data_IF_945480927705
#
_entry.id   IF_945480927705
#
_cell.length_a   1.000
_cell.length_b   1.000
_cell.length_c   1.000
_cell.angle_alpha   90.00
_cell.angle_beta   90.00
_cell.angle_gamma   90.00
#
_symmetry.space_group_name_H-M   'P 1'
#
loop_
_entity.id
_entity.type
_entity.pdbx_description
1 polymer ?
#
# COMPACT_ATOMS: atom_id res chain seq x y z
N UNK A 1 30.94 43.29 44.53
CA UNK A 1 31.69 44.31 44.51
C UNK A 1 31.11 44.86 43.88
N UNK A 2 29.95 45.50 44.11
CA UNK A 2 29.52 46.16 45.13
C UNK A 2 28.22 45.39 46.10
N UNK A 3 27.28 45.20 47.24
CA UNK A 3 27.13 44.31 47.56
C UNK A 3 25.84 45.34 48.05
N UNK A 4 24.36 44.42 48.87
CA UNK A 4 23.70 44.32 49.83
C UNK A 4 23.40 45.88 50.25
N UNK A 5 21.72 45.92 51.15
CA UNK A 5 20.49 44.97 51.14
C UNK A 5 19.65 45.73 51.95
N UNK A 6 18.28 45.63 51.60
CA UNK A 6 17.37 46.26 52.56
C UNK A 6 16.60 47.18 53.21
N UNK A 7 15.61 47.35 54.21
CA UNK A 7 14.18 46.41 54.11
C UNK A 7 12.96 47.68 54.41
N UNK A 8 11.63 47.50 54.75
CA UNK A 8 10.62 46.84 54.71
C UNK A 8 9.51 46.96 54.48
N UNK A 9 8.15 46.71 53.90
CA UNK A 9 6.57 46.88 53.97
C UNK A 9 6.20 46.73 52.26
N UNK A 10 4.89 46.34 52.23
CA UNK A 10 4.32 45.29 53.48
C UNK A 10 3.15 44.92 51.77
N UNK A 11 2.57 43.39 52.38
CA UNK A 11 1.62 42.75 51.36
C UNK A 11 0.73 42.43 52.84
N UNK A 12 -0.71 42.00 52.52
CA UNK A 12 -1.57 41.36 51.18
C UNK A 12 -2.72 42.28 51.08
N UNK A 13 -3.73 41.92 50.67
CA UNK A 13 -4.38 40.96 50.12
C UNK A 13 -4.91 40.80 48.65
N UNK A 14 -5.26 39.79 48.32
CA UNK A 14 -6.27 39.18 47.00
C UNK A 14 -8.07 39.50 47.12
N UNK A 15 -8.82 39.27 46.45
CA UNK A 15 -8.96 38.83 44.79
C UNK A 15 -9.85 39.66 43.79
N UNK A 16 -9.67 39.70 42.86
CA UNK A 16 -11.01 40.06 41.84
C UNK A 16 -11.19 38.97 40.81
N UNK A 17 -12.23 38.35 40.14
CA UNK A 17 -12.68 37.45 39.33
C UNK A 17 -11.83 37.47 37.56
N UNK A 18 -11.76 36.08 37.00
CA UNK A 18 -12.02 36.67 35.37
C UNK A 18 -13.71 37.38 34.98
N UNK A 19 -13.46 37.72 33.67
CA UNK A 19 -14.16 36.59 32.82
C UNK A 19 -13.65 37.58 31.84
N UNK A 20 -13.72 36.25 30.76
CA UNK A 20 -13.40 36.97 29.15
C UNK A 20 -14.53 36.06 28.08
N UNK A 21 -15.59 36.62 27.81
CA UNK A 21 -16.59 36.11 27.17
C UNK A 21 -15.72 36.03 25.63
N UNK A 22 -15.93 34.42 25.35
CA UNK A 22 -15.56 33.71 24.29
C UNK A 22 -16.61 33.51 22.75
N UNK A 23 -16.72 35.01 21.89
CA UNK A 23 -17.85 34.70 21.57
C UNK A 23 -17.70 33.61 19.93
N UNK A 24 -18.83 32.58 20.34
CA UNK A 24 -18.73 31.31 19.26
C UNK A 24 -19.57 31.36 17.91
N UNK A 25 -18.15 32.33 17.15
CA UNK A 25 -18.81 31.92 15.53
C UNK A 25 -18.88 30.93 14.71
N UNK A 26 -20.65 30.46 14.70
CA UNK A 26 -20.62 28.88 14.59
C UNK A 26 -20.95 28.89 12.54
N UNK A 27 -20.00 28.97 12.38
CA UNK A 27 -19.04 28.65 10.86
C UNK A 27 -19.74 27.24 10.65
N UNK A 28 -21.18 27.32 10.02
CA UNK A 28 -22.18 26.37 9.51
C UNK A 28 -21.47 25.87 8.03
N UNK A 29 -20.57 25.41 7.75
CA UNK A 29 -19.78 25.42 6.35
C UNK A 29 -20.02 23.66 6.53
N UNK A 30 -21.73 23.21 5.76
CA UNK A 30 -21.85 21.80 5.02
C UNK A 30 -20.92 22.24 3.83
N UNK A 31 -19.69 21.35 3.98
CA UNK A 31 -18.86 20.97 2.64
C UNK A 31 -19.62 20.50 1.87
N UNK A 32 -20.19 20.45 0.35
CA UNK A 32 -21.15 19.40 -0.48
C UNK A 32 -19.86 18.64 -1.44
N UNK A 33 -19.84 17.26 -0.68
CA UNK A 33 -19.05 16.31 -0.95
C UNK A 33 -18.75 15.87 -2.21
N UNK A 34 -17.78 16.60 -3.19
CA UNK A 34 -17.57 16.32 -4.87
C UNK A 34 -17.61 14.92 -4.21
N UNK A 35 -18.41 13.98 -5.52
CA UNK A 35 -18.12 13.07 -6.09
C UNK A 35 -16.67 12.84 -6.25
N UNK A 36 -15.81 11.47 -5.42
CA UNK A 36 -14.87 11.51 -5.86
C UNK A 36 -15.32 10.03 -7.49
N UNK A 37 -14.52 10.56 -8.34
CA UNK A 37 -14.33 9.69 -9.63
C UNK A 37 -14.23 8.40 -9.18
N UNK A 38 -15.09 7.50 -9.65
CA UNK A 38 -14.84 6.04 -9.58
C UNK A 38 -14.43 5.01 -10.83
N UNK A 39 -13.40 4.74 -10.41
CA UNK A 39 -12.46 4.06 -11.52
C UNK A 39 -13.45 2.45 -11.51
N UNK A 40 -14.26 2.70 -12.75
CA UNK A 40 -14.69 1.58 -13.32
C UNK A 40 -14.23 0.68 -13.81
N UNK A 41 -12.97 0.76 -14.17
CA UNK A 41 -12.21 -0.44 -14.39
C UNK A 41 -11.48 -1.45 -13.13
N UNK A 42 -11.26 -0.77 -12.20
CA UNK A 42 -10.59 -1.07 -11.17
C UNK A 42 -12.12 -1.70 -10.10
N UNK A 43 -13.22 -1.00 -10.51
CA UNK A 43 -14.60 -2.16 -9.84
C UNK A 43 -14.18 -3.06 -10.75
N UNK A 44 -14.40 -3.07 -12.36
CA UNK A 44 -14.19 -4.50 -13.19
C UNK A 44 -13.53 -5.22 -12.49
N UNK A 45 -12.12 -5.24 -12.03
CA UNK A 45 -11.18 -5.74 -11.65
C UNK A 45 -11.55 -6.49 -10.40
N UNK A 46 -12.44 -5.56 -9.50
CA UNK A 46 -12.70 -5.93 -8.22
C UNK A 46 -13.71 -7.57 -8.53
N UNK A 47 -14.66 -6.77 -9.43
CA UNK A 47 -16.34 -7.90 -9.58
C UNK A 47 -15.58 -8.94 -10.58
N UNK A 48 -14.50 -9.40 -10.60
CA UNK A 48 -13.62 -10.30 -11.43
C UNK A 48 -13.00 -11.42 -10.35
N UNK A 49 -12.57 -10.57 -9.67
CA UNK A 49 -12.11 -11.43 -8.47
C UNK A 49 -12.81 -11.62 -7.25
N UNK A 50 -13.48 -11.05 -7.47
CA UNK A 50 -15.04 -11.67 -6.12
C UNK A 50 -15.65 -13.02 -6.73
N UNK A 51 -15.83 -13.04 -8.25
CA UNK A 51 -16.42 -13.77 -9.12
C UNK A 51 -15.74 -15.42 -9.31
N UNK A 52 -14.79 -14.95 -9.70
CA UNK A 52 -13.69 -15.82 -10.43
C UNK A 52 -12.54 -16.36 -9.16
N UNK A 53 -11.69 -15.92 -8.55
CA UNK A 53 -10.68 -16.25 -7.30
C UNK A 53 -11.13 -16.50 -6.34
N UNK A 54 -12.22 -15.79 -5.69
CA UNK A 54 -12.34 -16.16 -4.73
C UNK A 54 -12.98 -17.20 -4.18
N UNK A 55 -14.07 -18.44 -5.50
CA UNK A 55 -14.21 -19.50 -5.31
C UNK A 55 -13.27 -20.50 -5.48
N UNK A 56 -12.12 -20.08 -5.24
CA UNK A 56 -11.48 -21.03 -5.69
C UNK A 56 -11.09 -21.86 -4.24
N UNK A 57 -10.56 -23.16 -3.68
CA UNK A 57 -10.81 -23.63 -2.42
C UNK A 57 -9.42 -23.69 -1.65
N UNK A 58 -8.15 -23.17 -2.64
CA UNK A 58 -7.01 -23.03 -1.89
C UNK A 58 -6.30 -21.92 -2.41
N UNK A 59 -6.22 -21.35 -1.27
CA UNK A 59 -5.21 -19.81 -0.97
C UNK A 59 -3.98 -20.05 -2.09
N UNK A 60 -3.32 -21.00 -1.87
CA UNK A 60 -2.06 -21.31 -2.97
C UNK A 60 -2.83 -20.76 -4.58
N UNK A 61 -3.75 -21.44 -5.21
CA UNK A 61 -4.77 -20.74 -6.42
C UNK A 61 -5.16 -19.73 -6.35
N UNK A 62 -5.81 -19.42 -5.48
CA UNK A 62 -6.07 -18.03 -5.37
C UNK A 62 -5.53 -16.79 -5.71
N UNK A 63 -4.10 -17.21 -4.62
CA UNK A 63 -2.92 -16.01 -5.08
C UNK A 63 -2.20 -16.43 -6.40
N UNK A 64 -1.66 -17.55 -7.31
CA UNK A 64 -1.65 -17.90 -8.53
C UNK A 64 -2.45 -17.45 -9.63
N UNK A 65 -3.30 -17.43 -9.28
CA UNK A 65 -4.69 -16.81 -10.42
C UNK A 65 -4.98 -15.34 -10.12
N UNK A 66 -4.53 -14.77 -8.86
CA UNK A 66 -4.58 -13.19 -8.84
C UNK A 66 -3.33 -12.46 -9.51
N UNK A 67 -2.16 -13.30 -9.19
CA UNK A 67 -1.12 -12.87 -9.75
C UNK A 67 -1.29 -12.28 -11.55
N UNK A 68 -1.07 -13.65 -11.40
CA UNK A 68 -1.50 -13.56 -13.45
C UNK A 68 -2.63 -12.53 -13.90
N UNK A 69 -2.93 -12.57 -13.17
CA UNK A 69 -4.41 -11.59 -13.57
C UNK A 69 -4.08 -10.26 -13.17
N UNK A 70 -3.41 -10.17 -12.39
CA UNK A 70 -3.17 -8.47 -11.98
C UNK A 70 -1.72 -8.38 -13.03
N UNK A 71 -1.13 -9.38 -13.41
CA UNK A 71 0.02 -9.18 -14.32
C UNK A 71 -0.29 -8.48 -15.75
N UNK A 72 -1.62 -9.51 -16.06
CA UNK A 72 -2.11 -9.18 -17.35
C UNK A 72 -3.09 -7.53 -17.22
N UNK A 73 -3.03 -7.02 -16.25
CA UNK A 73 -4.05 -5.77 -16.19
C UNK A 73 -3.05 -4.62 -16.35
N UNK A 74 -1.77 -4.95 -16.00
CA UNK A 74 -0.81 -4.10 -16.27
C UNK A 74 0.41 -4.71 -17.44
N UNK A 75 0.47 -4.99 -18.36
CA UNK A 75 1.01 -5.72 -19.20
C UNK A 75 1.41 -7.08 -19.78
N UNK A 76 1.12 -7.65 -18.76
CA UNK A 76 1.49 -9.19 -18.52
C UNK A 76 3.01 -9.64 -17.92
N UNK A 77 3.86 -10.55 -18.41
CA UNK A 77 5.31 -11.09 -17.63
C UNK A 77 5.75 -9.61 -18.24
N UNK A 78 7.09 -9.75 -17.36
CA UNK A 78 8.47 -8.85 -18.23
C UNK A 78 9.55 -9.45 -17.58
N UNK A 79 10.58 -9.08 -18.84
CA UNK A 79 11.46 -10.05 -18.93
C UNK A 79 12.60 -8.92 -17.61
N UNK A 80 13.48 -9.94 -17.74
CA UNK A 80 14.76 -9.60 -16.45
C UNK A 80 15.59 -9.04 -16.73
N UNK A 81 15.70 -8.73 -18.13
CA UNK A 81 16.73 -7.75 -19.19
C UNK A 81 15.72 -6.37 -19.11
N UNK A 82 14.59 -5.91 -19.00
CA UNK A 82 13.56 -5.17 -18.92
C UNK A 82 13.57 -4.31 -17.86
N UNK A 83 13.18 -5.31 -16.56
CA UNK A 83 13.13 -4.86 -15.09
C UNK A 83 14.19 -3.60 -14.87
N UNK A 84 15.13 -3.44 -15.00
CA UNK A 84 15.74 -1.83 -14.74
C UNK A 84 15.31 -0.73 -15.48
N UNK A 85 14.20 -0.67 -16.26
CA UNK A 85 13.92 0.33 -17.44
C UNK A 85 12.63 0.65 -16.35
N UNK A 86 12.68 2.36 -16.44
CA UNK A 86 11.82 2.97 -15.48
C UNK A 86 10.79 3.19 -16.76
N UNK A 87 10.37 2.55 -17.74
CA UNK A 87 9.60 2.90 -19.40
C UNK A 87 8.13 3.26 -18.43
N UNK A 88 7.71 3.05 -17.03
CA UNK A 88 6.62 3.51 -16.01
C UNK A 88 6.27 4.66 -15.67
N UNK A 89 7.42 5.27 -15.76
CA UNK A 89 7.26 6.72 -15.16
C UNK A 89 7.10 7.72 -16.07
N UNK A 90 7.32 7.43 -17.50
CA UNK A 90 6.98 8.52 -18.44
C UNK A 90 5.27 7.69 -19.05
N UNK A 91 5.48 6.70 -18.85
CA UNK A 91 3.36 6.20 -18.48
C UNK A 91 2.56 7.01 -17.78
N UNK A 92 3.25 7.79 -16.52
CA UNK A 92 2.32 7.90 -15.57
C UNK A 92 2.36 9.58 -15.77
N UNK A 93 3.21 10.43 -16.38
CA UNK A 93 3.87 11.18 -16.90
C UNK A 93 2.43 11.52 -17.93
N UNK A 94 2.40 10.71 -19.13
CA UNK A 94 1.77 10.86 -20.30
C UNK A 94 0.18 10.79 -19.79
N UNK A 95 -0.39 9.71 -18.62
CA UNK A 95 -1.60 9.72 -17.70
C UNK A 95 -2.03 11.02 -17.00
N UNK A 96 -0.77 11.71 -16.53
CA UNK A 96 -1.17 12.59 -15.22
C UNK A 96 -1.58 13.77 -16.52
N UNK A 97 -0.85 14.41 -18.02
CA UNK A 97 -1.45 15.46 -18.50
C UNK A 97 -2.58 15.14 -19.27
N UNK A 98 -2.76 13.78 -19.59
CA UNK A 98 -3.84 13.14 -20.15
C UNK A 98 -5.27 13.46 -19.24
N UNK A 99 -5.33 13.60 -18.01
CA UNK A 99 -6.20 13.77 -16.96
C UNK A 99 -6.04 14.79 -15.88
N UNK A 100 -5.14 15.99 -16.55
CA UNK A 100 -4.93 17.26 -15.63
C UNK A 100 -4.86 17.06 -14.28
N UNK A 101 -4.44 16.36 -13.66
CA UNK A 101 -4.53 15.87 -12.38
C UNK A 101 -3.03 14.87 -11.72
N UNK A 102 -2.96 14.91 -10.50
CA UNK A 102 -1.83 14.45 -9.85
C UNK A 102 -2.63 13.23 -9.29
N UNK A 103 -3.98 13.26 -9.48
CA UNK A 103 -4.89 11.65 -8.87
C UNK A 103 -4.30 10.78 -9.93
N UNK A 104 -3.91 10.03 -9.71
CA UNK A 104 -4.01 8.95 -11.27
C UNK A 104 -4.70 7.57 -10.68
N UNK A 105 -5.97 7.14 -11.45
CA UNK A 105 -6.82 5.88 -11.22
C UNK A 105 -6.12 5.24 -11.51
N UNK A 106 -6.06 3.57 -10.82
CA UNK A 106 -5.12 2.31 -11.02
C UNK A 106 -5.35 1.75 -12.01
N UNK A 107 -6.91 1.62 -12.40
CA UNK A 107 -7.40 1.13 -13.97
C UNK A 107 -6.88 2.26 -15.44
N UNK A 108 -6.19 2.99 -15.29
CA UNK A 108 -5.94 3.98 -16.04
C UNK A 108 -4.21 3.58 -16.41
N UNK A 109 -3.70 2.75 -15.52
CA UNK A 109 -2.23 2.54 -15.83
C UNK A 109 -2.10 1.74 -16.83
N UNK A 110 -1.44 1.94 -18.17
CA UNK A 110 -0.93 0.51 -18.99
C UNK A 110 0.07 -0.16 -18.86
N UNK A 111 0.93 0.10 -18.02
CA UNK A 111 2.13 -0.68 -17.58
C UNK A 111 2.55 -0.31 -16.25
N UNK A 112 2.22 -1.28 -15.39
CA UNK A 112 2.50 -1.30 -14.05
C UNK A 112 3.93 -1.45 -13.73
N UNK A 113 4.63 -0.92 -12.48
CA UNK A 113 5.85 -1.53 -12.20
C UNK A 113 5.69 -2.18 -10.81
N UNK A 114 6.42 -2.72 -10.41
CA UNK A 114 5.86 -3.33 -9.15
C UNK A 114 5.52 -3.02 -8.00
N UNK A 115 5.72 -1.56 -8.04
CA UNK A 115 4.75 -0.78 -6.74
C UNK A 115 3.28 -1.28 -7.42
N UNK A 116 3.19 -0.24 -8.58
CA UNK A 116 1.68 -0.67 -9.42
C UNK A 116 0.88 -2.22 -9.37
N UNK A 117 1.65 -2.97 -9.34
CA UNK A 117 1.47 -4.33 -9.30
C UNK A 117 0.64 -4.83 -7.87
N UNK A 118 1.76 -4.99 -7.04
CA UNK A 118 2.02 -5.23 -5.34
C UNK A 118 0.81 -4.58 -5.22
N UNK A 119 0.75 -3.48 -5.59
CA UNK A 119 -0.77 -2.40 -4.27
C UNK A 119 -2.37 -2.50 -5.29
N UNK A 120 -2.26 -3.10 -6.28
CA UNK A 120 -3.08 -3.74 -7.11
C UNK A 120 -3.48 -5.28 -6.61
N UNK A 121 -2.43 -6.32 -6.09
CA UNK A 121 -2.38 -7.22 -5.52
C UNK A 121 -3.47 -7.46 -4.47
N UNK A 122 -2.19 -6.51 -3.66
CA UNK A 122 -2.90 -6.44 -2.44
C UNK A 122 -4.23 -5.92 -1.76
N UNK A 123 -4.56 -4.90 -2.60
CA UNK A 123 -6.18 -4.64 -2.49
C UNK A 123 -6.87 -5.59 -3.13
N UNK A 124 -6.85 -6.20 -4.17
CA UNK A 124 -7.34 -7.08 -4.50
C UNK A 124 -7.82 -8.56 -3.77
N UNK A 125 -6.56 -8.76 -2.62
CA UNK A 125 -6.23 -9.80 -1.94
C UNK A 125 -7.00 -9.86 -0.85
N UNK A 126 -6.82 -8.42 -0.33
CA UNK A 126 -7.60 -7.88 0.86
C UNK A 126 -9.04 -7.96 0.87
N UNK A 127 -9.39 -8.22 -0.24
CA UNK A 127 -11.16 -7.75 -0.69
C UNK A 127 -11.97 -9.15 -1.14
N UNK A 128 -10.86 -10.11 -1.50
CA UNK A 128 -11.01 -11.71 -1.27
C UNK A 128 -10.70 -12.66 -0.23
N UNK A 129 -10.05 -11.61 0.84
CA UNK A 129 -9.79 -12.15 2.38
C UNK A 129 -8.58 -12.95 2.40
N UNK A 130 -8.00 -13.07 0.97
CA UNK A 130 -6.27 -13.82 1.49
C UNK A 130 -5.41 -13.08 2.20
N UNK A 131 -4.52 -13.86 3.20
CA UNK A 131 -3.66 -13.43 4.18
C UNK A 131 -2.39 -12.99 3.58
N UNK A 132 -2.46 -11.56 3.43
CA UNK A 132 -1.20 -11.22 2.56
C UNK A 132 -0.61 -9.91 2.82
N UNK A 133 0.90 -9.94 3.03
CA UNK A 133 1.35 -8.63 3.19
C UNK A 133 1.74 -7.85 1.77
N UNK A 134 1.97 -6.79 1.89
CA UNK A 134 2.74 -5.83 0.67
C UNK A 134 3.86 -5.11 1.54
N UNK A 135 5.60 -5.28 1.56
CA UNK A 135 6.32 -5.48 2.02
C UNK A 135 7.07 -4.63 0.88
N UNK A 136 7.53 -3.42 1.70
CA UNK A 136 8.63 -2.55 0.89
C UNK A 136 9.91 -2.75 1.38
N UNK A 137 10.16 -2.94 0.34
CA UNK A 137 12.24 -3.19 0.19
C UNK A 137 13.02 -2.06 0.30
N UNK A 138 13.90 -1.69 0.08
CA UNK A 138 14.96 -1.03 -0.12
C UNK A 138 15.41 -0.41 -1.56
N UNK A 139 15.45 0.59 -1.77
CA UNK A 139 15.39 1.02 -3.20
C UNK A 139 14.02 1.45 -3.97
N UNK A 140 12.87 1.55 -2.63
CA UNK A 140 11.64 1.82 -3.73
C UNK A 140 10.76 0.64 -4.17
N UNK A 141 11.40 -0.41 -3.88
CA UNK A 141 10.79 -2.01 -4.36
C UNK A 141 9.88 -2.64 -3.22
N UNK A 142 9.04 -2.80 -4.07
CA UNK A 142 7.82 -3.14 -3.41
C UNK A 142 7.62 -5.02 -3.20
N UNK A 143 7.38 -6.08 -2.97
CA UNK A 143 6.91 -7.24 -2.92
C UNK A 143 5.65 -7.97 -2.44
N UNK A 144 4.94 -8.74 -2.68
CA UNK A 144 4.14 -9.38 -1.34
C UNK A 144 4.04 -10.54 -1.02
N UNK A 145 3.98 -10.91 -0.01
CA UNK A 145 4.00 -11.98 0.79
C UNK A 145 2.77 -12.90 1.10
N UNK A 146 2.25 -13.91 0.78
CA UNK A 146 1.24 -14.88 1.10
C UNK A 146 1.74 -15.91 2.52
N UNK A 147 0.34 -15.32 3.36
CA UNK A 147 0.76 -16.24 4.77
C UNK A 147 0.09 -17.95 4.75
N UNK A 148 1.34 -18.55 4.62
CA UNK A 148 0.40 -20.06 4.38
C UNK A 148 0.75 -20.59 5.70
N UNK A 149 0.22 -21.77 6.27
CA UNK A 149 -0.15 -21.91 7.73
C UNK A 149 0.92 -23.22 7.04
N UNK A 150 2.05 -23.77 8.20
CA UNK A 150 3.22 -24.85 8.11
C UNK A 150 2.62 -26.18 7.94
N UNK A 151 2.62 -26.87 7.48
CA UNK A 151 2.26 -28.45 7.58
C UNK A 151 3.33 -29.21 8.26
N UNK A 152 4.22 -28.36 9.32
CA UNK A 152 5.21 -29.38 9.86
C UNK A 152 4.26 -29.52 11.10
N UNK A 153 4.58 -30.29 11.99
CA UNK A 153 3.75 -30.60 13.44
C UNK A 153 4.24 -30.36 14.66
N UNK A 154 4.10 -29.18 14.28
CA UNK A 154 4.83 -28.17 15.13
C UNK A 154 3.81 -27.56 16.88
N UNK A 155 4.55 -27.70 17.42
CA UNK A 155 3.17 -27.18 18.98
C UNK A 155 2.71 -25.87 18.72
N UNK A 156 2.51 -24.98 17.87
CA UNK A 156 2.02 -23.72 17.29
C UNK A 156 1.67 -23.37 15.61
N UNK A 157 0.74 -23.41 15.42
CA UNK A 157 0.84 -23.29 13.85
C UNK A 157 1.41 -21.87 13.91
N UNK A 158 2.83 -22.51 12.79
CA UNK A 158 3.52 -21.59 12.36
C UNK A 158 2.93 -20.51 11.11
N UNK A 159 2.69 -19.34 10.77
CA UNK A 159 2.20 -18.97 9.41
C UNK A 159 3.60 -18.60 8.47
N UNK A 160 3.66 -19.23 7.55
CA UNK A 160 5.41 -18.78 6.62
C UNK A 160 4.77 -18.02 5.25
N UNK A 161 5.66 -16.60 5.35
CA UNK A 161 5.30 -15.94 4.62
C UNK A 161 5.92 -16.06 2.75
N UNK A 162 5.25 -16.59 1.82
CA UNK A 162 5.84 -17.45 0.56
C UNK A 162 5.57 -15.70 -0.52
N UNK A 163 6.80 -15.59 -0.86
CA UNK A 163 6.88 -14.44 -1.86
C UNK A 163 6.22 -14.61 -2.91
N UNK A 164 5.61 -13.97 -3.35
CA UNK A 164 4.36 -13.63 -4.91
C UNK A 164 5.08 -12.87 -5.64
N UNK A 165 5.36 -13.91 -6.83
CA UNK A 165 5.62 -13.13 -8.31
C UNK A 165 4.78 -12.44 -9.18
N UNK A 166 5.21 -11.23 -9.56
CA UNK A 166 4.09 -10.57 -10.35
C UNK A 166 4.92 -10.01 -11.36
N UNK A 167 5.86 -10.46 -11.58
CA UNK A 167 6.42 -10.01 -12.48
C UNK A 167 7.45 -10.47 -14.04
N UNK A 168 8.07 -11.50 -13.09
CA UNK A 168 9.13 -12.77 -14.30
C UNK A 168 8.20 -13.93 -14.71
N UNK A 169 7.66 -14.84 -13.66
CA UNK A 169 6.24 -15.70 -13.30
C UNK A 169 5.10 -15.34 -12.46
N UNK A 170 4.36 -14.84 -13.12
CA UNK A 170 3.32 -13.86 -12.10
C UNK A 170 2.50 -15.03 -11.87
N UNK A 171 2.57 -14.98 -10.48
CA UNK A 171 1.43 -16.28 -9.48
C UNK A 171 2.35 -17.23 -9.10
N UNK A 172 3.88 -16.79 -9.50
CA UNK A 172 4.30 -18.05 -8.74
C UNK A 172 4.53 -17.66 -7.06
N UNK A 173 4.61 -18.95 -6.47
CA UNK A 173 5.18 -18.59 -4.70
C UNK A 173 5.89 -18.77 -4.26
N UNK A 174 7.13 -18.37 -4.14
CA UNK A 174 8.67 -18.64 -3.78
C UNK A 174 8.74 -18.87 -2.19
N UNK A 175 9.27 -19.96 -1.89
CA UNK A 175 9.58 -20.06 -0.33
C UNK A 175 10.51 -18.96 0.41
N UNK A 176 10.42 -18.56 1.18
CA UNK A 176 11.16 -17.45 2.03
C UNK A 176 12.58 -18.34 1.97
N UNK A 177 12.86 -19.39 2.35
CA UNK A 177 14.11 -19.68 2.14
C UNK A 177 15.07 -20.26 1.34
N UNK A 178 14.10 -19.84 0.21
CA UNK A 178 14.99 -20.28 -0.86
C UNK A 178 15.58 -19.49 -1.84
N UNK A 179 16.67 -19.85 -2.83
CA UNK A 179 17.38 -18.69 -3.29
C UNK A 179 16.86 -17.78 -4.39
N UNK A 180 15.64 -18.08 -4.91
CA UNK A 180 14.93 -17.66 -5.54
C UNK A 180 13.78 -16.00 -5.09
N UNK A 181 13.52 -16.67 -3.90
CA UNK A 181 12.68 -15.52 -3.09
C UNK A 181 13.57 -14.18 -2.50
N UNK A 182 15.29 -14.86 -2.17
CA UNK A 182 15.82 -14.25 -1.78
C UNK A 182 16.89 -13.18 -3.15
N UNK A 183 16.67 -13.61 -4.32
CA UNK A 183 17.24 -12.96 -5.75
C UNK A 183 15.91 -12.28 -5.94
N UNK A 184 14.76 -12.32 -5.90
CA UNK A 184 13.40 -11.46 -6.00
C UNK A 184 13.46 -10.78 -5.12
N UNK A 185 13.42 -10.59 -4.10
CA UNK A 185 13.44 -9.93 -3.10
C UNK A 185 14.74 -8.41 -3.01
N UNK A 186 15.70 -9.13 -3.55
CA UNK A 186 17.19 -8.74 -3.77
C UNK A 186 17.07 -7.74 -5.06
N UNK A 187 16.00 -8.09 -5.79
CA UNK A 187 15.66 -8.14 -7.31
C UNK A 187 17.32 -8.24 -8.27
N UNK A 188 17.83 -7.75 -8.18
CA UNK A 188 19.85 -8.28 -9.01
C UNK A 188 20.86 -8.15 -8.20
N UNK A 189 21.60 -9.31 -7.78
CA UNK A 189 22.89 -9.16 -6.97
C UNK A 189 23.58 -9.04 -8.39
N UNK A 190 23.58 -7.61 -9.16
CA UNK A 190 24.74 -7.25 -10.05
C UNK A 190 24.57 -7.75 -11.31
#
# INVERSE_FOLDING_TARGET
KDPDVEQTSENPDSPVNSDREAAEETATGLSESVPVPVDVVLKGWLDYATTTILPLADPRKQAEELGKFVASCYGGPVDKATLSASYHELNLAEIKCSIESNVIPLGRIKKGSQFHRGLLFKFLADHIGLPTNLVRGNYGRTYNELLLRSTTNAPKPTMIPYVVDLMLSPGMLMDPSSSEAKEYVSILSQ
#
